data_IF_636215308976
#
_entry.id   IF_636215308976
#
_cell.length_a   1.000
_cell.length_b   1.000
_cell.length_c   1.000
_cell.angle_alpha   90.00
_cell.angle_beta   90.00
_cell.angle_gamma   90.00
#
_symmetry.space_group_name_H-M   'P 1'
#
loop_
_entity.id
_entity.type
_entity.pdbx_description
1 polymer ?
#
# COMPACT_ATOMS: atom_id res chain seq x y z
N UNK A 1 -11.13 19.06 2.70
CA UNK A 1 -10.54 18.28 2.87
C UNK A 1 -10.77 17.08 1.92
N UNK A 2 -9.84 16.57 1.62
CA UNK A 2 -10.31 15.50 0.58
C UNK A 2 -9.90 14.63 1.18
N UNK A 3 -11.03 13.61 1.88
CA UNK A 3 -11.39 12.27 2.32
C UNK A 3 -10.18 11.12 1.22
N UNK A 4 -9.24 10.55 2.03
CA UNK A 4 -9.01 9.69 1.30
C UNK A 4 -9.63 8.11 1.57
N UNK A 5 -9.94 7.20 0.30
CA UNK A 5 -11.06 5.80 1.08
C UNK A 5 -10.78 5.01 -0.02
N UNK A 6 -10.32 4.11 0.57
CA UNK A 6 -10.22 2.89 -0.05
C UNK A 6 -10.75 1.42 -0.29
N UNK A 7 -11.71 1.48 -0.86
CA UNK A 7 -13.27 1.09 -1.03
C UNK A 7 -12.96 0.02 -2.39
N UNK A 8 -12.02 -0.03 -3.22
CA UNK A 8 -11.85 -1.02 -4.38
C UNK A 8 -10.24 -1.60 -4.23
N UNK A 9 -10.38 -2.45 -5.15
CA UNK A 9 -9.04 -2.91 -5.33
C UNK A 9 -7.60 -1.71 -5.21
N UNK A 10 -6.33 -2.19 -4.69
CA UNK A 10 -5.62 -0.94 -3.92
C UNK A 10 -4.03 -1.76 -4.09
N UNK A 11 -3.06 -1.28 -4.25
CA UNK A 11 -1.86 -1.75 -4.00
C UNK A 11 -0.98 -1.68 -2.80
N UNK A 12 -0.27 -2.11 -1.99
CA UNK A 12 0.60 -1.51 -0.38
C UNK A 12 1.55 -1.93 -0.53
N UNK A 13 2.89 -1.09 0.18
CA UNK A 13 4.02 -1.15 -0.15
C UNK A 13 3.87 -0.85 1.47
N UNK A 14 5.01 -1.98 1.94
CA UNK A 14 5.80 -1.65 3.08
C UNK A 14 7.01 -1.65 2.78
N UNK A 15 7.91 -0.49 3.67
CA UNK A 15 8.91 -0.45 3.12
C UNK A 15 9.92 0.56 4.34
N UNK A 16 11.54 -0.09 4.68
CA UNK A 16 12.26 0.96 5.20
C UNK A 16 12.70 2.04 4.39
N UNK A 17 13.01 3.27 5.16
CA UNK A 17 12.84 4.33 4.58
C UNK A 17 14.23 4.52 4.56
N UNK A 18 15.39 3.84 5.70
CA UNK A 18 17.04 4.06 5.62
C UNK A 18 17.69 2.44 6.17
N UNK A 19 18.06 1.57 5.29
CA UNK A 19 18.09 1.54 3.77
C UNK A 19 16.71 1.61 3.52
N UNK A 20 16.77 2.08 1.74
CA UNK A 20 15.64 2.00 1.13
C UNK A 20 15.19 0.87 0.14
N UNK A 21 14.74 0.12 1.19
CA UNK A 21 14.04 -1.36 0.85
C UNK A 21 12.99 -1.41 1.03
N UNK A 22 12.34 -2.36 0.08
CA UNK A 22 10.52 -2.59 -0.19
C UNK A 22 10.84 -4.11 0.63
N UNK A 23 10.40 -4.10 1.30
CA UNK A 23 9.69 -5.35 2.72
C UNK A 23 8.59 -6.39 2.13
N UNK A 24 7.31 -5.58 1.96
CA UNK A 24 6.29 -6.53 1.39
C UNK A 24 6.22 -5.64 0.14
N UNK A 25 5.05 -5.89 -1.16
CA UNK A 25 4.53 -5.27 -1.90
C UNK A 25 3.29 -6.77 -2.04
N UNK A 26 2.08 -5.62 -2.46
CA UNK A 26 0.83 -6.46 -2.89
C UNK A 26 0.12 -5.79 -3.05
N UNK A 27 -1.10 -6.77 -3.75
CA UNK A 27 -2.64 -6.38 -4.68
C UNK A 27 -3.58 -6.60 -3.54
N UNK A 28 -4.63 -5.71 -3.20
CA UNK A 28 -5.61 -6.55 -2.97
C UNK A 28 -6.72 -6.37 -3.82
N UNK A 29 -7.09 -7.39 -4.45
CA UNK A 29 -8.48 -7.73 -5.37
C UNK A 29 -9.57 -7.30 -5.11
N UNK A 30 -9.65 -8.41 -3.99
CA UNK A 30 -10.79 -9.30 -3.25
C UNK A 30 -10.88 -9.38 -1.65
N UNK A 31 -11.96 -9.51 -0.96
CA UNK A 31 -11.45 -8.94 0.46
C UNK A 31 -11.76 -10.79 1.29
#
# INVERSE_FOLDING_TARGET
>A
THKFVVDHPFMFLIRCHDPEVILFMGTIREL
#
